data_IF_360453438253
#
_entry.id   IF_360453438253
#
_cell.length_a   1.000
_cell.length_b   1.000
_cell.length_c   1.000
_cell.angle_alpha   90.00
_cell.angle_beta   90.00
_cell.angle_gamma   90.00
#
_symmetry.space_group_name_H-M   'P 1'
#
loop_
_entity.id
_entity.type
_entity.pdbx_description
1 polymer ?
#
# COMPACT_ATOMS: atom_id res chain seq x y z
N UNK A 1 18.85 4.90 -4.70
CA UNK A 1 19.13 3.86 -5.09
C UNK A 1 18.06 3.02 -4.08
N UNK A 2 17.10 3.05 -3.38
CA UNK A 2 15.82 1.95 -3.16
C UNK A 2 15.26 1.32 -4.21
N UNK A 3 15.03 1.64 -5.17
CA UNK A 3 14.54 1.08 -6.95
C UNK A 3 15.25 0.01 -7.10
N UNK A 4 16.39 0.16 -7.30
CA UNK A 4 17.30 -0.77 -7.73
C UNK A 4 18.08 -1.75 -6.80
N UNK A 5 18.03 -1.76 -5.24
CA UNK A 5 17.98 -2.63 -4.07
C UNK A 5 16.45 -3.19 -4.06
N UNK A 6 15.48 -2.86 -4.59
CA UNK A 6 14.18 -3.46 -4.72
C UNK A 6 14.09 -4.73 -5.54
N UNK A 7 14.55 -4.09 -6.70
CA UNK A 7 14.61 -4.70 -8.17
C UNK A 7 15.65 -6.22 -7.87
N UNK A 8 16.64 -5.87 -7.50
CA UNK A 8 17.42 -7.34 -6.87
C UNK A 8 17.25 -8.24 -5.64
N UNK A 9 15.89 -7.77 -5.22
CA UNK A 9 15.18 -8.98 -3.91
C UNK A 9 16.45 -8.09 -2.28
N UNK A 10 16.77 -7.09 -2.30
CA UNK A 10 17.40 -6.65 -1.34
C UNK A 10 16.38 -5.51 -1.13
N UNK A 11 16.64 -5.33 0.83
CA UNK A 11 16.03 -4.19 1.70
C UNK A 11 17.18 -3.21 1.65
N UNK A 12 16.45 -2.03 1.40
CA UNK A 12 17.18 -0.86 1.70
C UNK A 12 17.23 -0.29 3.24
N UNK A 13 18.53 -0.37 3.20
CA UNK A 13 18.95 0.49 4.75
C UNK A 13 18.50 1.81 5.39
N UNK A 14 18.29 2.16 4.08
CA UNK A 14 17.75 3.66 4.19
C UNK A 14 16.80 4.11 3.48
N UNK A 15 15.53 3.26 3.40
CA UNK A 15 14.42 3.80 2.39
C UNK A 15 13.85 5.13 2.49
N UNK A 16 12.88 5.78 1.81
CA UNK A 16 12.30 6.18 1.69
C UNK A 16 11.00 6.43 2.24
N UNK A 17 10.79 6.43 3.64
CA UNK A 17 9.24 6.52 4.10
C UNK A 17 8.35 7.66 4.61
N UNK A 18 7.28 7.34 4.16
CA UNK A 18 6.12 8.51 4.94
C UNK A 18 6.26 8.13 6.15
N UNK A 19 5.69 9.09 7.00
CA UNK A 19 5.45 9.15 8.04
C UNK A 19 4.21 9.86 8.43
N UNK A 20 3.12 9.00 8.65
CA UNK A 20 2.21 9.35 9.13
C UNK A 20 1.44 9.50 10.61
N UNK A 21 1.23 10.01 11.65
CA UNK A 21 0.65 9.99 13.31
C UNK A 21 -0.79 10.37 12.93
N UNK A 22 -1.95 9.55 12.51
CA UNK A 22 -3.11 9.87 12.38
C UNK A 22 -3.48 10.72 13.62
N UNK A 23 -3.28 9.86 14.49
CA UNK A 23 -4.16 10.28 15.89
C UNK A 23 -3.48 11.55 16.11
N UNK A 24 -3.17 12.50 15.62
CA UNK A 24 -2.59 14.39 15.65
C UNK A 24 -3.71 14.89 14.85
N UNK A 25 -4.32 14.68 14.33
CA UNK A 25 -5.44 14.88 13.10
C UNK A 25 -6.73 14.02 13.67
N UNK A 26 -7.09 13.15 13.98
CA UNK A 26 -8.41 12.40 14.64
C UNK A 26 -7.88 11.22 15.67
N UNK A 27 -8.01 12.31 16.87
CA UNK A 27 -7.61 11.66 18.47
C UNK A 27 -8.53 10.41 18.09
N UNK A 28 -9.98 10.44 17.82
CA UNK A 28 -10.32 8.94 17.81
C UNK A 28 -9.84 8.01 17.47
N UNK A 29 -9.15 7.49 16.98
CA UNK A 29 -7.85 6.81 16.36
C UNK A 29 -6.91 6.33 17.51
N UNK A 30 -7.03 6.66 18.91
CA UNK A 30 -6.61 6.22 20.06
C UNK A 30 -6.60 4.86 20.32
N UNK A 31 -5.86 4.16 21.27
CA UNK A 31 -6.54 3.53 21.70
C UNK A 31 -7.37 3.46 23.28
N UNK A 32 -7.37 2.67 23.95
CA UNK A 32 -8.12 3.04 25.69
C UNK A 32 -6.97 3.67 26.27
N UNK A 33 -5.94 3.12 26.54
CA UNK A 33 -4.63 3.76 26.87
C UNK A 33 -4.09 5.22 26.69
N UNK A 34 -5.17 6.06 25.61
CA UNK A 34 -4.57 6.62 24.90
C UNK A 34 -3.42 6.97 23.65
N UNK A 35 -3.05 5.84 23.97
CA UNK A 35 -1.94 5.44 22.97
C UNK A 35 -1.72 6.33 21.35
N UNK A 36 -0.62 7.06 20.96
CA UNK A 36 -0.71 7.34 19.62
C UNK A 36 -0.81 6.76 18.33
N UNK A 37 -1.44 6.48 17.03
CA UNK A 37 -0.84 5.58 16.35
C UNK A 37 -0.26 5.86 15.22
N UNK A 38 0.81 5.55 14.55
CA UNK A 38 1.47 6.00 13.51
C UNK A 38 1.69 4.84 12.52
N UNK A 39 1.48 5.16 11.02
CA UNK A 39 1.87 4.77 10.18
C UNK A 39 2.91 5.01 9.42
N UNK A 40 4.25 4.07 9.13
CA UNK A 40 5.33 3.92 8.19
C UNK A 40 4.90 3.22 6.88
N UNK A 41 4.66 4.34 5.71
CA UNK A 41 4.77 3.86 4.37
C UNK A 41 5.89 3.95 4.06
N UNK A 42 6.15 2.52 3.19
CA UNK A 42 8.03 2.45 3.10
C UNK A 42 8.18 1.99 2.18
N UNK A 43 8.86 2.66 0.83
CA UNK A 43 8.62 2.61 -0.61
C UNK A 43 10.01 1.61 -1.20
N UNK A 44 9.70 1.31 -1.89
CA UNK A 44 10.42 0.19 -2.75
C UNK A 44 10.79 -1.61 -1.88
N UNK A 45 9.77 -2.07 -1.22
CA UNK A 45 10.25 -3.12 -0.90
C UNK A 45 9.46 -4.28 -1.93
N UNK A 46 11.04 -4.65 -1.95
CA UNK A 46 11.16 -6.19 -2.69
C UNK A 46 9.59 -7.47 -1.64
N UNK A 47 9.06 -7.82 -2.83
CA UNK A 47 7.88 -9.12 -2.60
C UNK A 47 8.58 -10.41 -2.29
N UNK A 48 10.08 -10.80 -3.02
CA UNK A 48 10.99 -12.07 -2.83
C UNK A 48 12.75 -10.74 -2.65
N UNK A 49 12.73 -12.01 -1.39
CA UNK A 49 14.21 -11.37 -0.87
C UNK A 49 15.18 -12.27 -1.46
N UNK A 50 16.01 -12.07 -1.86
CA UNK A 50 17.42 -12.39 -2.01
C UNK A 50 18.32 -13.20 -1.18
N UNK A 51 18.28 -14.68 -1.54
CA UNK A 51 19.12 -14.86 0.56
C UNK A 51 18.39 -15.26 1.52
N UNK A 52 17.39 -15.13 1.11
CA UNK A 52 16.55 -14.71 2.96
C UNK A 52 15.20 -14.94 2.73
N UNK A 53 14.16 -14.88 3.61
CA UNK A 53 12.86 -14.98 3.91
C UNK A 53 12.45 -13.82 4.59
N UNK A 54 11.30 -12.74 4.60
CA UNK A 54 10.31 -12.08 4.86
C UNK A 54 10.29 -12.82 7.11
N UNK A 55 10.08 -13.83 7.05
CA UNK A 55 10.01 -14.53 8.32
C UNK A 55 11.32 -14.33 8.96
N UNK A 56 12.42 -14.53 8.61
CA UNK A 56 13.97 -14.16 9.40
C UNK A 56 14.46 -12.49 9.17
N UNK A 57 13.79 -12.21 7.99
CA UNK A 57 13.82 -10.46 8.06
C UNK A 57 13.30 -9.65 8.64
N UNK A 58 11.87 -9.47 9.12
CA UNK A 58 10.97 -8.78 9.42
C UNK A 58 11.09 -7.93 10.56
N UNK A 59 11.36 -8.52 11.75
CA UNK A 59 11.76 -7.97 13.31
C UNK A 59 13.13 -7.20 12.52
N UNK A 60 14.39 -7.63 12.15
CA UNK A 60 15.31 -7.24 11.95
C UNK A 60 15.03 -5.55 11.29
N UNK A 61 14.00 -5.78 9.94
CA UNK A 61 14.12 -5.05 9.37
C UNK A 61 13.12 -3.47 9.99
N UNK A 62 12.58 -4.17 10.75
CA UNK A 62 11.09 -3.23 11.73
C UNK A 62 12.61 -2.15 12.48
N UNK A 63 13.01 -2.92 13.21
CA UNK A 63 14.19 -2.33 14.28
C UNK A 63 15.05 -1.51 13.44
N UNK A 64 14.80 -1.77 12.19
CA UNK A 64 15.86 -1.13 11.12
C UNK A 64 15.29 0.23 10.77
N UNK A 65 13.94 0.09 10.46
CA UNK A 65 13.34 1.46 10.11
C UNK A 65 12.90 2.52 11.11
N UNK A 66 12.65 1.99 12.37
CA UNK A 66 12.59 2.52 13.33
C UNK A 66 13.84 3.25 14.06
N UNK A 67 14.98 2.70 13.64
CA UNK A 67 16.06 3.20 13.67
C UNK A 67 16.21 4.67 12.63
N UNK A 68 15.45 4.96 11.32
CA UNK A 68 15.53 5.42 10.62
C UNK A 68 14.67 6.75 11.14
N UNK A 69 13.92 6.29 12.10
CA UNK A 69 12.69 7.68 12.52
C UNK A 69 13.60 8.32 13.50
N UNK A 70 14.44 7.44 14.75
CA UNK A 70 15.11 8.29 15.30
C UNK A 70 16.10 9.46 14.94
N UNK A 71 16.81 9.41 13.61
CA UNK A 71 17.41 10.37 13.08
C UNK A 71 16.59 11.68 12.79
N UNK A 72 15.36 11.46 12.72
CA UNK A 72 14.64 12.94 13.01
C UNK A 72 13.91 13.40 13.82
N UNK A 73 13.52 11.99 14.52
CA UNK A 73 12.74 12.51 15.79
C UNK A 73 13.42 11.45 16.79
N UNK A 74 14.44 11.91 17.62
CA UNK A 74 15.24 10.52 18.56
C UNK A 74 14.58 10.46 20.12
N UNK A 75 14.89 8.98 20.02
CA UNK A 75 13.98 8.33 21.02
C UNK A 75 12.68 7.96 20.41
N UNK A 76 12.24 7.92 19.33
CA UNK A 76 11.05 7.48 18.97
C UNK A 76 10.73 5.69 18.56
N UNK A 77 12.12 5.53 18.82
CA UNK A 77 12.02 4.02 18.83
C UNK A 77 11.42 3.45 20.40
N UNK A 78 12.13 4.67 21.65
CA UNK A 78 11.93 3.57 22.89
C UNK A 78 10.57 4.30 23.14
N UNK A 79 9.33 4.76 22.38
CA UNK A 79 8.17 4.83 22.91
C UNK A 79 7.53 4.09 22.09
N UNK A 80 7.92 3.29 21.22
CA UNK A 80 6.96 2.24 20.26
C UNK A 80 6.33 1.01 20.88
N UNK A 81 5.10 0.74 21.67
CA UNK A 81 4.44 -0.09 22.40
C UNK A 81 4.31 -1.36 21.48
N UNK A 82 4.00 -0.87 20.37
CA UNK A 82 3.31 -2.64 19.62
C UNK A 82 3.51 -2.43 18.18
N UNK A 83 4.40 -3.01 17.01
CA UNK A 83 4.28 -2.77 15.61
C UNK A 83 3.36 -4.09 15.24
N UNK A 84 3.02 -3.48 13.96
CA UNK A 84 2.37 -4.68 12.96
C UNK A 84 2.60 -4.39 11.46
N UNK A 85 3.59 -5.09 11.08
CA UNK A 85 4.19 -4.92 10.19
C UNK A 85 3.53 -5.85 8.81
N UNK A 86 3.44 -4.75 7.73
CA UNK A 86 2.77 -5.58 6.28
C UNK A 86 3.69 -5.68 5.47
N UNK A 87 4.95 -6.41 5.59
CA UNK A 87 5.17 -6.41 3.54
C UNK A 87 4.58 -6.72 2.75
N UNK A 88 5.09 -7.03 1.73
CA UNK A 88 4.28 -7.52 0.35
C UNK A 88 3.76 -9.00 0.27
N UNK A 89 4.07 -9.85 1.05
CA UNK A 89 3.33 -11.24 1.27
C UNK A 89 2.77 -11.20 2.12
N UNK A 90 3.20 -10.32 3.68
CA UNK A 90 1.79 -10.15 4.34
C UNK A 90 0.22 -9.20 3.71
N UNK A 91 0.60 -8.14 3.01
CA UNK A 91 -0.46 -7.52 2.56
C UNK A 91 -1.36 -8.79 1.40
N UNK A 92 -0.61 -9.68 0.40
CA UNK A 92 -1.22 -10.37 -0.03
C UNK A 92 -1.78 -11.20 0.70
N UNK A 93 -1.23 -11.90 1.65
CA UNK A 93 -2.09 -12.77 2.50
C UNK A 93 -3.65 -12.06 3.39
N UNK A 94 -2.90 -11.18 3.61
CA UNK A 94 -4.10 -10.60 4.65
C UNK A 94 -4.98 -9.80 3.55
N UNK A 95 -4.90 -9.50 2.48
CA UNK A 95 -5.52 -8.63 1.86
C UNK A 95 -6.49 -9.15 0.59
N UNK A 96 -5.81 -10.01 0.26
CA UNK A 96 -5.88 -10.52 -0.94
C UNK A 96 -5.23 -10.03 -2.23
N UNK A 97 -3.87 -9.34 -2.27
CA UNK A 97 -4.05 -8.21 -3.09
C UNK A 97 -2.68 -9.28 -3.82
N UNK A 98 -2.73 -9.56 -4.83
CA UNK A 98 -1.41 -10.19 -5.57
C UNK A 98 0.00 -9.33 -5.68
N UNK A 99 0.34 -10.02 -5.26
CA UNK A 99 1.95 -9.58 -4.69
C UNK A 99 2.30 -8.46 -4.07
N UNK A 100 1.50 -8.10 -3.04
CA UNK A 100 1.33 -6.89 -2.07
C UNK A 100 0.82 -5.35 -3.05
N UNK A 101 0.80 -5.74 -4.35
CA UNK A 101 0.33 -4.29 -5.20
C UNK A 101 -0.45 -3.87 -4.85
N UNK A 102 -0.74 -2.64 -3.76
CA UNK A 102 -1.55 -1.58 -3.77
C UNK A 102 -2.30 -1.07 -4.87
N UNK A 103 -1.92 -0.75 -6.52
CA UNK A 103 -2.86 -0.27 -7.33
C UNK A 103 -2.95 -1.73 -8.54
N UNK A 104 -3.20 -2.72 -8.06
CA UNK A 104 -3.24 -3.89 -8.74
C UNK A 104 -2.99 -3.97 -10.07
N UNK A 105 -2.73 -3.10 -10.95
CA UNK A 105 -2.33 -3.28 -11.68
C UNK A 105 -0.77 -2.16 -11.90
N UNK A 106 0.22 -2.70 -12.51
CA UNK A 106 1.85 -1.94 -12.35
C UNK A 106 1.83 -0.90 -13.07
N UNK A 107 2.44 0.39 -12.20
CA UNK A 107 1.75 1.79 -13.36
C UNK A 107 2.96 2.16 -14.47
N UNK A 108 3.43 1.06 -14.90
CA UNK A 108 4.66 1.04 -15.62
C UNK A 108 3.32 0.81 -17.27
N UNK A 109 2.61 0.64 -17.07
CA UNK A 109 1.39 0.11 -17.97
C UNK A 109 1.09 1.93 -18.07
N UNK A 110 0.55 1.98 -19.37
CA UNK A 110 -0.52 2.75 -20.14
C UNK A 110 -2.00 2.88 -19.49
N UNK A 111 -2.35 4.05 -19.64
CA UNK A 111 -3.61 4.34 -19.20
C UNK A 111 -4.67 3.40 -19.85
N UNK A 112 -4.59 3.24 -21.43
CA UNK A 112 -5.35 2.33 -22.54
C UNK A 112 -4.95 0.84 -21.92
N UNK A 113 -3.67 0.13 -21.09
CA UNK A 113 -3.84 -0.82 -20.66
C UNK A 113 -4.78 -1.36 -19.56
N UNK A 114 -4.62 -0.47 -18.58
CA UNK A 114 -5.35 -1.12 -17.47
C UNK A 114 -6.80 -1.73 -17.76
N UNK A 115 -7.35 -2.29 -16.54
CA UNK A 115 -8.44 -3.06 -16.47
C UNK A 115 -9.34 -2.15 -17.35
N UNK A 116 -10.42 -2.52 -17.84
CA UNK A 116 -11.85 -1.57 -18.57
C UNK A 116 -12.46 -1.68 -17.66
N UNK A 117 -13.64 -0.88 -17.53
CA UNK A 117 -14.96 -0.76 -16.71
C UNK A 117 -15.36 -1.88 -17.04
N UNK A 118 -15.78 -2.00 -18.09
CA UNK A 118 -16.85 -3.25 -18.68
C UNK A 118 -15.99 -3.91 -18.91
N UNK A 119 -15.93 -5.36 -18.09
CA UNK A 119 -15.44 -7.03 -18.80
C UNK A 119 -15.59 -7.27 -19.97
N UNK A 120 -15.21 -8.36 -20.54
CA UNK A 120 -15.60 -9.31 -21.46
C UNK A 120 -16.74 -10.04 -20.88
N UNK A 121 -17.07 -10.19 -19.73
CA UNK A 121 -18.15 -11.12 -19.12
C UNK A 121 -19.24 -10.33 -18.53
N UNK A 122 -20.15 -10.11 -19.46
CA UNK A 122 -21.40 -9.73 -20.22
C UNK A 122 -22.59 -9.07 -18.10
N UNK A 123 -22.35 -7.90 -17.86
CA UNK A 123 -22.88 -7.75 -16.18
C UNK A 123 -21.86 -7.64 -15.33
N UNK A 124 -20.66 -7.81 -16.05
CA UNK A 124 -19.91 -7.66 -14.53
C UNK A 124 -19.18 -6.43 -15.41
N UNK A 125 -18.78 -5.69 -14.14
CA UNK A 125 -17.92 -4.38 -14.41
C UNK A 125 -17.04 -4.07 -13.16
N UNK A 126 -16.00 -3.51 -13.30
CA UNK A 126 -14.60 -3.16 -12.64
C UNK A 126 -14.16 -1.70 -12.38
N UNK A 127 -14.62 -1.70 -10.95
CA UNK A 127 -14.21 -0.53 -10.11
C UNK A 127 -13.29 -0.62 -9.16
N UNK A 128 -12.08 -1.27 -9.53
CA UNK A 128 -10.96 -1.60 -8.28
C UNK A 128 -10.17 -0.25 -9.02
N UNK A 129 -8.84 -0.58 -7.73
CA UNK A 129 -7.78 0.27 -8.03
C UNK A 129 -6.96 0.11 -9.57
N UNK A 130 -7.51 -1.21 -10.41
CA UNK A 130 -6.26 -1.74 -10.91
C UNK A 130 -7.11 -1.04 -12.33
N UNK A 131 -8.37 -0.58 -12.42
CA UNK A 131 -8.90 0.49 -13.80
C UNK A 131 -8.61 2.17 -13.63
N UNK A 132 -8.75 2.57 -14.95
CA UNK A 132 -7.95 4.20 -14.66
C UNK A 132 -8.75 4.64 -13.52
N UNK A 133 -8.06 6.07 -12.71
CA UNK A 133 -6.75 7.02 -13.22
C UNK A 133 -5.79 5.90 -12.27
N UNK A 134 -6.26 4.58 -11.57
CA UNK A 134 -5.52 3.34 -10.53
C UNK A 134 -6.18 3.93 -9.34
N UNK A 135 -5.63 3.18 -8.24
CA UNK A 135 -6.16 4.11 -6.86
C UNK A 135 -5.90 6.00 -5.93
N UNK A 136 -5.82 5.86 -4.71
CA UNK A 136 -5.78 6.79 -3.99
C UNK A 136 -6.78 7.73 -3.72
N UNK A 137 -7.65 6.84 -3.03
CA UNK A 137 -9.00 6.91 -2.32
C UNK A 137 -10.19 8.23 -2.68
N UNK A 138 -9.54 8.17 -4.32
CA UNK A 138 -10.38 9.76 -4.69
C UNK A 138 -11.81 9.26 -5.23
N UNK A 139 -12.45 7.36 -5.41
CA UNK A 139 -13.06 6.93 -6.00
C UNK A 139 -13.46 7.38 -7.35
N UNK A 140 -12.58 7.32 -8.03
CA UNK A 140 -12.43 7.57 -9.70
C UNK A 140 -13.17 6.18 -10.31
N UNK A 141 -12.48 5.71 -10.09
CA UNK A 141 -12.51 3.82 -10.49
C UNK A 141 -13.87 3.58 -10.53
N UNK A 142 -14.81 3.49 -9.29
CA UNK A 142 -15.82 3.22 -9.00
C UNK A 142 -17.15 4.33 -9.78
N UNK A 143 -16.73 5.94 -9.55
CA UNK A 143 -17.26 6.91 -10.33
C UNK A 143 -17.60 6.41 -12.08
N UNK A 144 -16.47 6.00 -12.77
CA UNK A 144 -16.81 5.99 -13.62
C UNK A 144 -16.90 4.44 -14.50
N UNK A 145 -16.95 3.37 -13.44
CA UNK A 145 -17.62 2.23 -13.90
C UNK A 145 -19.07 2.34 -14.01
N UNK A 146 -19.15 3.05 -12.94
CA UNK A 146 -21.38 3.59 -12.55
C UNK A 146 -21.66 3.96 -13.78
N UNK A 147 -20.87 5.01 -14.20
CA UNK A 147 -21.59 5.82 -15.57
C UNK A 147 -21.21 4.55 -17.00
N UNK A 148 -20.29 3.87 -16.86
CA UNK A 148 -20.44 3.07 -17.93
C UNK A 148 -21.35 1.92 -17.85
N UNK A 149 -21.78 1.52 -16.48
CA UNK A 149 -23.16 0.75 -16.01
C UNK A 149 -24.26 1.22 -16.71
N UNK A 150 -24.56 2.89 -16.28
CA UNK A 150 -25.72 3.00 -16.51
C UNK A 150 -26.05 3.61 -18.22
N UNK A 151 -24.56 3.33 -18.94
CA UNK A 151 -24.66 3.76 -20.30
C UNK A 151 -24.94 2.68 -20.83
N UNK A 152 -24.27 1.36 -20.41
CA UNK A 152 -25.19 -0.03 -21.24
C UNK A 152 -26.26 -0.69 -20.92
N UNK A 153 -26.92 -0.03 -19.62
CA UNK A 153 -28.28 0.06 -19.28
C UNK A 153 -29.06 1.12 -19.81
N UNK A 154 -28.59 2.05 -20.88
CA UNK A 154 -29.19 2.73 -21.55
C UNK A 154 -30.62 3.88 -20.44
N UNK A 155 -29.65 4.30 -19.45
CA UNK A 155 -30.17 5.02 -18.02
C UNK A 155 -29.46 6.36 -18.56
N UNK A 156 -30.02 7.54 -18.89
CA UNK A 156 -29.42 8.66 -19.22
C UNK A 156 -28.95 9.78 -17.99
N UNK A 157 -28.46 10.31 -17.64
CA UNK A 157 -28.16 11.11 -16.45
C UNK A 157 -29.19 12.33 -16.55
#
# INVERSE_FOLDING_TARGET
DGFNAAKEGRLNPFPTIEWYIHTTVDPSLRDAEGHHNSALFVQWVPYELKGTTWEAEEERYVKQLLSVCDRFAPGTSDLVADTFPLHPKKIESHFGITHGHIHHVDNTFGFADRLPYATPVQGVYSASAGTHPAGSVIGCGGHNAAIRLLKDLGIEE
#
